data_IF_924576570698
#
_entry.id   IF_924576570698
#
_cell.length_a   1.000
_cell.length_b   1.000
_cell.length_c   1.000
_cell.angle_alpha   90.00
_cell.angle_beta   90.00
_cell.angle_gamma   90.00
#
_symmetry.space_group_name_H-M   'P 1'
#
loop_
_entity.id
_entity.type
_entity.pdbx_description
1 polymer ?
#
# COMPACT_ATOMS: atom_id res chain seq x y z
N UNK A 1 27.26 4.16 4.64
CA UNK A 1 26.17 3.80 2.94
C UNK A 1 25.18 3.76 3.47
N UNK A 2 23.62 4.11 3.17
CA UNK A 2 22.47 3.63 2.94
C UNK A 2 22.15 3.08 1.58
N UNK A 3 21.63 2.24 0.89
CA UNK A 3 20.74 1.72 -0.05
C UNK A 3 19.30 1.80 0.51
N UNK A 4 18.48 2.51 -0.41
CA UNK A 4 16.89 2.67 -0.34
C UNK A 4 16.19 2.05 -1.62
N UNK A 5 15.95 1.03 -1.73
CA UNK A 5 15.10 -0.02 -2.52
C UNK A 5 13.86 0.61 -2.52
N UNK A 6 13.64 1.13 -3.23
CA UNK A 6 11.95 1.30 -4.03
C UNK A 6 11.65 0.72 -5.35
N UNK A 7 9.84 0.76 -5.31
CA UNK A 7 9.79 0.88 -7.11
C UNK A 7 9.88 2.00 -7.87
N UNK A 8 10.33 1.84 -8.94
CA UNK A 8 10.99 3.12 -9.62
C UNK A 8 10.00 3.98 -10.30
N UNK A 9 8.73 4.10 -9.79
CA UNK A 9 7.71 5.05 -9.89
C UNK A 9 7.80 6.12 -8.27
N UNK A 10 8.62 5.19 -7.32
CA UNK A 10 8.09 6.26 -6.43
C UNK A 10 9.96 7.06 -6.00
N UNK A 11 11.10 6.88 -7.15
CA UNK A 11 12.00 8.09 -6.79
C UNK A 11 11.98 9.66 -6.50
N UNK A 12 11.19 9.74 -7.24
CA UNK A 12 10.92 11.56 -6.50
C UNK A 12 10.83 11.69 -5.36
N UNK A 13 9.91 10.60 -4.47
CA UNK A 13 9.44 11.00 -3.15
C UNK A 13 10.84 10.65 -2.34
N UNK A 14 11.90 10.49 -2.81
CA UNK A 14 12.85 10.33 -1.82
C UNK A 14 14.03 11.00 -2.55
N UNK A 15 13.86 11.86 -3.69
CA UNK A 15 15.14 12.75 -4.45
C UNK A 15 15.77 13.84 -3.61
N UNK A 16 15.16 14.64 -2.82
CA UNK A 16 15.89 14.93 -1.65
C UNK A 16 17.47 14.32 -1.10
N UNK A 17 16.59 13.36 -0.73
CA UNK A 17 17.78 12.38 -0.04
C UNK A 17 18.45 12.00 -0.65
N UNK A 18 18.41 11.93 -1.71
CA UNK A 18 19.42 11.21 -2.90
C UNK A 18 20.58 12.26 -3.41
N UNK A 19 19.83 13.50 -3.21
CA UNK A 19 20.39 14.88 -3.82
C UNK A 19 21.50 15.22 -2.70
N UNK A 20 20.56 15.37 -1.61
CA UNK A 20 21.53 15.67 -0.16
C UNK A 20 22.55 14.52 0.01
N UNK A 21 22.93 13.51 -0.89
CA UNK A 21 23.61 12.48 -0.55
C UNK A 21 23.56 11.27 0.83
N UNK A 22 22.47 11.54 1.06
CA UNK A 22 22.24 10.79 2.73
C UNK A 22 21.60 9.79 2.48
N UNK A 23 21.05 9.19 1.04
CA UNK A 23 20.91 7.85 0.57
C UNK A 23 21.25 7.48 -0.77
N UNK A 24 21.67 6.31 -1.34
CA UNK A 24 21.40 6.03 -2.27
C UNK A 24 20.43 5.05 -2.78
N UNK A 25 19.55 5.48 -4.11
CA UNK A 25 18.69 4.75 -4.40
C UNK A 25 18.93 3.60 -5.79
N UNK A 26 18.45 2.54 -5.33
CA UNK A 26 18.07 1.29 -6.08
C UNK A 26 16.64 1.03 -6.10
N UNK A 27 16.51 0.43 -7.38
CA UNK A 27 15.02 0.19 -7.52
C UNK A 27 15.03 -1.33 -7.77
N UNK A 28 13.86 -2.20 -7.32
CA UNK A 28 14.14 -3.26 -7.73
C UNK A 28 14.65 -4.15 -8.83
N UNK A 29 13.97 -3.95 -10.09
CA UNK A 29 14.69 -4.48 -10.92
C UNK A 29 16.36 -4.20 -11.46
N UNK A 30 17.05 -3.51 -11.05
CA UNK A 30 18.02 -3.22 -10.71
C UNK A 30 19.19 -3.70 -10.03
N UNK A 31 18.17 -4.23 -8.18
CA UNK A 31 19.04 -5.29 -7.57
C UNK A 31 19.15 -6.64 -8.04
N UNK A 32 17.75 -6.78 -8.53
CA UNK A 32 17.36 -7.97 -8.78
C UNK A 32 18.67 -8.70 -9.97
N UNK A 33 19.06 -7.24 -10.52
CA UNK A 33 19.70 -7.92 -12.42
C UNK A 33 21.31 -7.89 -11.41
N UNK A 34 21.91 -7.43 -10.54
CA UNK A 34 22.99 -6.75 -10.08
C UNK A 34 23.71 -7.75 -9.72
N UNK A 35 24.84 -8.16 -10.31
CA UNK A 35 25.84 -9.07 -10.03
C UNK A 35 26.71 -9.04 -8.86
N UNK A 36 26.68 -8.08 -8.41
CA UNK A 36 27.53 -7.66 -7.06
C UNK A 36 26.71 -6.46 -6.38
N UNK A 37 26.63 -6.29 -4.97
CA UNK A 37 25.48 -5.20 -4.37
C UNK A 37 27.06 -5.03 -3.40
N UNK A 38 27.18 -3.62 -2.82
CA UNK A 38 27.98 -3.32 -1.76
C UNK A 38 27.51 -3.40 -0.46
N UNK A 39 28.93 -3.81 0.48
CA UNK A 39 28.00 -3.94 1.72
C UNK A 39 27.57 -2.65 2.41
N UNK A 40 26.60 -2.22 2.43
CA UNK A 40 25.67 -1.04 3.27
C UNK A 40 24.73 -1.57 3.85
N UNK A 41 23.43 -0.48 4.24
CA UNK A 41 22.56 -0.78 4.92
C UNK A 41 21.49 -0.51 3.97
N UNK A 42 20.73 -1.88 3.69
CA UNK A 42 19.51 -2.00 2.90
C UNK A 42 18.39 -1.40 3.72
N UNK A 43 17.13 -0.67 2.89
CA UNK A 43 15.94 -0.43 3.13
C UNK A 43 15.44 -0.61 2.67
N UNK A 44 14.17 -1.92 2.59
CA UNK A 44 13.32 -2.57 1.60
C UNK A 44 11.87 -1.47 1.63
N UNK A 45 11.30 -0.67 0.32
CA UNK A 45 10.18 -0.14 0.91
C UNK A 45 9.44 -0.31 -0.38
N UNK A 46 8.28 -0.28 -0.76
CA UNK A 46 7.02 -0.08 -1.66
C UNK A 46 7.08 -1.52 -2.05
N UNK A 47 7.10 -2.48 -0.68
CA UNK A 47 6.91 -3.88 -0.96
C UNK A 47 5.48 -3.95 -1.67
N UNK A 48 4.50 -3.27 -1.15
CA UNK A 48 3.13 -3.74 -1.73
C UNK A 48 3.02 -3.49 -3.15
N UNK A 49 3.44 -3.08 -3.88
CA UNK A 49 3.51 -2.46 -5.50
C UNK A 49 4.55 -3.93 -5.72
N UNK A 50 5.33 -4.37 -5.58
CA UNK A 50 5.67 -5.82 -6.13
C UNK A 50 4.45 -6.99 -6.80
N UNK A 51 5.03 -7.27 -7.82
CA UNK A 51 4.13 -8.63 -8.03
C UNK A 51 4.75 -10.09 -7.04
N UNK A 52 3.69 -10.97 -6.71
CA UNK A 52 4.37 -12.17 -5.90
C UNK A 52 5.18 -12.86 -6.31
N UNK A 53 5.62 -13.09 -7.59
CA UNK A 53 7.53 -13.15 -7.77
C UNK A 53 8.23 -12.15 -7.34
N UNK A 54 8.20 -10.91 -7.83
CA UNK A 54 9.08 -9.70 -7.37
C UNK A 54 8.92 -9.75 -5.72
N UNK A 55 8.31 -9.83 -5.07
CA UNK A 55 8.46 -9.88 -3.53
C UNK A 55 8.62 -11.14 -2.86
N UNK A 56 8.82 -12.20 -3.42
CA UNK A 56 9.75 -13.44 -3.50
C UNK A 56 11.38 -13.44 -3.66
N UNK A 57 11.59 -12.65 -5.08
CA UNK A 57 12.87 -11.79 -5.18
C UNK A 57 13.40 -11.54 -4.52
N UNK A 58 12.89 -10.12 -3.83
CA UNK A 58 13.01 -9.62 -2.87
C UNK A 58 12.93 -9.60 -1.40
N UNK A 59 12.56 -11.22 -1.15
CA UNK A 59 12.77 -11.92 0.42
C UNK A 59 14.31 -12.38 -0.16
N UNK A 60 14.17 -13.73 -1.23
CA UNK A 60 15.63 -14.03 -0.98
C UNK A 60 17.01 -12.82 -1.11
N UNK A 61 17.06 -11.60 -1.72
CA UNK A 61 17.60 -11.17 -1.88
C UNK A 61 18.08 -10.13 -0.40
N UNK A 62 16.58 -10.11 0.32
CA UNK A 62 17.01 -9.69 2.19
C UNK A 62 17.94 -10.83 2.41
N UNK A 63 17.41 -11.73 2.42
CA UNK A 63 18.34 -12.49 2.93
C UNK A 63 19.60 -13.20 2.55
N UNK A 64 19.76 -13.41 1.51
CA UNK A 64 21.21 -13.04 0.57
C UNK A 64 22.21 -11.88 1.37
N UNK A 65 21.63 -10.46 1.37
CA UNK A 65 22.67 -9.31 1.84
C UNK A 65 22.86 -9.32 3.51
N UNK A 66 21.54 -9.95 3.96
CA UNK A 66 21.86 -10.36 5.47
C UNK A 66 23.17 -11.61 5.71
N UNK A 67 23.07 -12.46 5.18
CA UNK A 67 23.98 -13.62 5.10
C UNK A 67 24.94 -13.10 4.68
N UNK A 68 25.38 -12.03 3.69
CA UNK A 68 26.48 -11.70 3.31
C UNK A 68 27.04 -10.57 4.28
N UNK A 69 26.22 -9.97 5.62
CA UNK A 69 26.78 -9.56 7.00
C UNK A 69 26.64 -7.55 6.14
N UNK A 70 25.40 -7.35 5.29
CA UNK A 70 24.62 -6.19 5.07
C UNK A 70 23.67 -6.10 6.48
N UNK A 71 23.52 -4.84 7.00
CA UNK A 71 22.33 -4.55 7.83
C UNK A 71 21.33 -4.27 7.13
N UNK A 72 20.01 -5.24 7.22
CA UNK A 72 18.69 -4.78 6.34
C UNK A 72 17.85 -4.76 6.87
N UNK A 73 16.43 -3.79 6.92
CA UNK A 73 15.46 -3.85 7.08
C UNK A 73 14.62 -3.82 6.80
N UNK A 74 13.21 -3.58 6.88
CA UNK A 74 11.61 -3.82 6.50
C UNK A 74 11.69 -5.25 5.44
N UNK A 75 11.42 -6.34 6.42
CA UNK A 75 11.93 -7.91 5.90
C UNK A 75 10.64 -8.07 4.82
N UNK A 76 10.76 -8.54 3.25
CA UNK A 76 9.62 -8.58 2.54
C UNK A 76 8.77 -9.94 2.63
N UNK A 77 9.44 -10.84 3.49
CA UNK A 77 8.78 -12.03 3.71
C UNK A 77 7.91 -12.08 4.67
N UNK A 78 7.63 -10.24 5.58
CA UNK A 78 6.71 -10.15 6.58
C UNK A 78 5.50 -9.04 6.07
N UNK A 79 5.72 -8.68 4.49
CA UNK A 79 4.76 -7.72 4.21
C UNK A 79 3.43 -8.05 4.21
N UNK A 80 2.50 -7.35 4.64
CA UNK A 80 1.07 -7.14 4.84
C UNK A 80 0.80 -6.78 3.70
N UNK A 81 0.07 -6.92 2.73
CA UNK A 81 -0.99 -6.71 1.32
C UNK A 81 -1.87 -5.36 2.27
N UNK A 82 -2.70 -4.71 1.42
CA UNK A 82 -3.85 -3.85 1.98
C UNK A 82 -4.56 -5.05 2.11
N UNK A 83 -5.07 -5.98 1.76
CA UNK A 83 -6.07 -6.52 2.50
C UNK A 83 -6.36 -7.75 3.70
N UNK A 84 -4.86 -8.07 3.63
CA UNK A 84 -4.57 -8.73 4.86
C UNK A 84 -4.18 -7.68 5.83
N UNK A 85 -3.61 -6.55 5.73
CA UNK A 85 -3.34 -5.45 6.56
C UNK A 85 -4.93 -4.55 7.29
N UNK A 86 -5.39 -4.83 6.78
CA UNK A 86 -7.11 -4.30 7.02
C UNK A 86 -7.81 -5.14 7.56
N UNK A 87 -8.06 -6.23 6.77
CA UNK A 87 -8.50 -7.13 7.71
C UNK A 87 -7.72 -7.63 9.09
N UNK A 88 -6.19 -7.67 9.70
CA UNK A 88 -5.81 -7.98 10.70
C UNK A 88 -6.19 -6.61 11.68
N UNK A 89 -6.77 -5.19 10.75
CA UNK A 89 -6.86 -4.17 12.11
C UNK A 89 -7.96 -4.42 12.50
N UNK A 90 -8.83 -5.13 11.47
CA UNK A 90 -10.23 -5.03 11.93
C UNK A 90 -10.39 -6.27 13.12
N UNK A 91 -9.32 -7.36 12.92
CA UNK A 91 -9.89 -8.37 13.75
C UNK A 91 -8.83 -8.33 14.86
N UNK A 92 -8.39 -6.91 15.02
CA UNK A 92 -7.62 -6.73 16.66
C UNK A 92 -8.50 -5.22 17.10
N UNK A 93 -9.64 -4.93 16.47
CA UNK A 93 -10.57 -4.06 16.84
C UNK A 93 -9.40 -2.77 16.78
N UNK A 94 -8.52 -2.45 15.85
CA UNK A 94 -7.56 -1.27 15.92
C UNK A 94 -8.65 -0.26 14.94
N UNK A 95 -9.63 -0.90 13.68
CA UNK A 95 -10.48 -0.06 13.06
C UNK A 95 -11.85 -0.95 12.96
N UNK A 96 -12.42 0.23 12.74
CA UNK A 96 -14.53 -0.35 12.76
C UNK A 96 -14.80 -0.64 11.28
N UNK A 97 -13.90 -0.74 10.48
CA UNK A 97 -14.24 -1.21 8.86
C UNK A 97 -13.38 -2.46 8.57
N UNK A 98 -13.99 -2.99 7.74
CA UNK A 98 -13.51 -4.39 7.74
C UNK A 98 -12.98 -4.14 5.61
N UNK A 99 -12.30 -5.40 5.39
CA UNK A 99 -12.30 -5.37 3.85
C UNK A 99 -12.34 -6.73 2.94
N UNK A 100 -13.30 -6.42 1.77
CA UNK A 100 -13.38 -8.27 1.25
C UNK A 100 -12.83 -8.04 -0.01
N UNK A 101 -12.87 -9.86 -0.37
CA UNK A 101 -12.17 -10.27 -2.25
C UNK A 101 -13.62 -10.46 -2.60
N UNK A 102 -14.44 -9.76 -3.13
CA UNK A 102 -15.55 -10.47 -3.79
C UNK A 102 -15.25 -11.85 -5.02
N UNK A 103 -13.96 -11.98 -5.51
CA UNK A 103 -13.57 -13.02 -6.33
C UNK A 103 -13.39 -14.21 -5.36
N UNK A 104 -13.40 -13.99 -3.97
CA UNK A 104 -13.23 -15.41 -3.22
C UNK A 104 -14.86 -15.56 -2.71
N UNK A 105 -15.87 -14.79 -2.92
CA UNK A 105 -17.23 -15.06 -2.65
C UNK A 105 -17.23 -14.56 -1.39
N UNK A 106 -16.42 -13.38 -0.81
CA UNK A 106 -16.56 -12.44 0.58
C UNK A 106 -17.45 -11.77 0.23
N UNK A 107 -18.72 -10.81 0.89
CA UNK A 107 -19.56 -9.89 0.58
C UNK A 107 -19.61 -9.15 1.70
N UNK A 108 -19.34 -7.90 1.89
CA UNK A 108 -19.68 -6.86 2.87
C UNK A 108 -20.66 -7.11 3.87
N UNK A 109 -20.43 -7.02 5.41
CA UNK A 109 -21.36 -7.37 6.23
C UNK A 109 -22.34 -5.98 6.42
N UNK A 110 -21.54 -4.74 6.07
CA UNK A 110 -22.16 -3.51 6.62
C UNK A 110 -22.30 -2.57 4.94
N UNK A 111 -23.13 -1.45 5.07
CA UNK A 111 -22.85 -0.99 3.60
C UNK A 111 -22.96 0.61 4.23
N UNK A 112 -22.14 1.72 3.47
CA UNK A 112 -21.83 1.77 1.84
C UNK A 112 -20.49 1.00 1.99
N UNK A 113 -20.06 0.72 1.28
CA UNK A 113 -18.60 0.31 0.57
C UNK A 113 -18.23 1.22 -0.32
N UNK A 114 -17.15 1.17 -0.76
CA UNK A 114 -16.58 1.53 -2.08
C UNK A 114 -15.05 0.35 -2.07
N UNK A 115 -15.11 0.09 -3.96
CA UNK A 115 -14.37 -0.63 -4.23
C UNK A 115 -12.66 -0.09 -5.21
N UNK A 116 -12.05 -0.50 -4.77
CA UNK A 116 -10.44 -0.32 -4.78
C UNK A 116 -9.27 -1.15 -5.00
N UNK A 117 -8.38 -1.23 -5.69
CA UNK A 117 -7.26 -1.87 -6.03
C UNK A 117 -6.53 -2.53 -4.77
N UNK A 118 -6.53 -3.71 -4.65
CA UNK A 118 -5.67 -4.63 -3.76
C UNK A 118 -4.20 -4.39 -3.95
N UNK A 119 -3.51 -3.83 -4.61
CA UNK A 119 -2.29 -3.25 -4.93
C UNK A 119 -2.57 -2.01 -5.88
N UNK A 120 -1.70 -1.33 -5.69
CA UNK A 120 -1.53 0.42 -6.20
C UNK A 120 -2.65 1.64 -5.48
N UNK A 121 -1.64 2.59 -5.40
CA UNK A 121 -2.44 3.90 -5.00
C UNK A 121 -3.55 4.65 -5.61
N UNK A 122 -3.98 3.92 -6.80
CA UNK A 122 -4.49 4.84 -7.66
C UNK A 122 -6.07 5.20 -7.11
N UNK A 123 -6.47 5.68 -5.97
CA UNK A 123 -7.34 5.76 -5.39
C UNK A 123 -8.16 5.23 -5.21
N UNK A 124 -9.87 4.85 -5.11
CA UNK A 124 -10.92 4.48 -5.40
C UNK A 124 -11.72 4.11 -7.11
N UNK A 125 -11.86 3.25 -6.89
CA UNK A 125 -12.87 2.92 -8.12
C UNK A 125 -13.86 2.81 -8.31
N UNK A 126 -14.88 3.34 -7.17
CA UNK A 126 -15.88 3.87 -7.28
C UNK A 126 -16.38 4.61 -6.32
N UNK A 127 -17.60 5.58 -6.56
CA UNK A 127 -18.13 6.16 -5.65
C UNK A 127 -18.56 4.83 -4.01
N UNK A 128 -20.01 5.79 -3.45
CA UNK A 128 -20.53 4.98 -2.69
C UNK A 128 -21.36 3.75 -3.50
N UNK A 129 -21.59 2.60 -2.84
CA UNK A 129 -22.16 1.35 -3.16
C UNK A 129 -23.13 1.27 -2.29
N UNK A 130 -24.44 0.90 -2.11
CA UNK A 130 -25.45 1.11 -0.44
C UNK A 130 -25.57 -0.41 -0.59
N UNK A 131 -25.74 -1.23 -1.34
CA UNK A 131 -26.56 -2.87 -1.42
C UNK A 131 -25.23 -3.59 -2.29
N UNK A 132 -25.75 -4.74 -2.17
CA UNK A 132 -24.77 -6.22 -2.75
C UNK A 132 -25.04 -5.86 -4.12
N UNK A 133 -26.52 -5.45 -4.65
CA UNK A 133 -26.97 -5.90 -6.07
C UNK A 133 -26.24 -4.60 -6.75
N UNK A 134 -26.17 -3.24 -6.20
CA UNK A 134 -25.48 -2.26 -6.80
C UNK A 134 -23.96 -2.70 -6.62
N UNK A 135 -22.95 -3.54 -5.91
CA UNK A 135 -21.79 -4.03 -6.10
C UNK A 135 -21.12 -5.15 -7.24
N UNK A 136 -22.13 -6.35 -7.12
CA UNK A 136 -21.98 -7.05 -8.01
C UNK A 136 -22.17 -6.16 -9.63
N UNK A 137 -23.49 -5.25 -9.85
CA UNK A 137 -23.44 -4.76 -11.22
C UNK A 137 -21.89 -3.64 -10.80
N UNK A 138 -21.36 -3.25 -9.74
CA UNK A 138 -20.39 -2.20 -10.32
C UNK A 138 -18.68 -3.20 -10.32
N UNK A 139 -18.96 -4.16 -9.81
CA UNK A 139 -18.10 -5.34 -10.21
C UNK A 139 -18.13 -5.71 -12.10
N UNK A 140 -19.16 -6.31 -12.25
CA UNK A 140 -19.49 -6.37 -13.65
C UNK A 140 -18.79 -5.46 -14.62
N UNK A 141 -19.18 -4.37 -14.25
CA UNK A 141 -18.61 -2.67 -14.99
C UNK A 141 -17.54 -2.75 -15.10
N UNK A 142 -16.32 -2.78 -13.81
CA UNK A 142 -15.45 -2.81 -14.20
C UNK A 142 -14.41 -3.90 -14.89
N UNK A 143 -15.27 -5.28 -14.45
CA UNK A 143 -14.53 -6.16 -15.51
C UNK A 143 -14.97 -5.90 -16.95
N UNK A 144 -15.58 -5.67 -17.34
CA UNK A 144 -16.09 -4.99 -18.88
C UNK A 144 -15.02 -3.80 -19.11
N UNK A 145 -14.71 -3.34 -17.96
CA UNK A 145 -13.23 -1.91 -18.39
C UNK A 145 -12.06 -2.77 -18.54
N UNK A 146 -11.80 -4.27 -18.09
CA UNK A 146 -10.68 -4.81 -18.15
C UNK A 146 -9.97 -4.93 -16.70
N UNK A 147 -10.34 -4.47 -15.58
CA UNK A 147 -10.01 -4.28 -14.24
C UNK A 147 -10.77 -5.63 -14.02
N UNK A 148 -9.43 -6.27 -13.51
CA UNK A 148 -9.82 -8.07 -13.07
C UNK A 148 -10.38 -7.99 -11.61
N UNK A 149 -11.37 -8.57 -11.36
CA UNK A 149 -12.32 -8.54 -10.20
C UNK A 149 -10.97 -9.51 -8.48
N UNK A 150 -10.08 -10.42 -9.43
CA UNK A 150 -9.35 -10.50 -8.49
C UNK A 150 -8.33 -9.51 -7.48
N UNK A 151 -7.96 -8.50 -8.35
CA UNK A 151 -7.19 -7.85 -7.91
C UNK A 151 -8.44 -6.22 -6.97
N UNK A 152 -9.52 -6.54 -6.59
CA UNK A 152 -10.48 -5.61 -6.69
C UNK A 152 -10.90 -5.69 -4.63
N UNK A 153 -10.76 -5.03 -4.33
CA UNK A 153 -11.58 -5.13 -3.25
C UNK A 153 -12.32 -4.10 -3.15
N UNK A 154 -13.64 -5.08 -1.96
CA UNK A 154 -14.49 -3.92 -1.28
C UNK A 154 -14.14 -3.98 0.15
N UNK A 155 -14.41 -2.36 0.21
CA UNK A 155 -14.24 -1.33 1.47
C UNK A 155 -15.05 -1.09 2.29
N UNK A 156 -15.67 -0.96 3.75
CA UNK A 156 -16.64 -0.47 4.25
C UNK A 156 -16.11 0.61 4.43
N UNK A 157 -16.91 1.83 4.03
CA UNK A 157 -16.80 3.44 4.44
C UNK A 157 -16.86 3.20 5.77
N UNK A 158 -16.18 3.97 6.77
CA UNK A 158 -16.21 4.32 7.75
C UNK A 158 -15.50 5.76 8.39
N UNK A 159 -15.95 6.66 7.54
CA UNK A 159 -15.23 7.97 7.74
C UNK A 159 -16.18 9.34 8.72
N UNK A 160 -15.86 9.55 9.34
CA UNK A 160 -17.00 10.59 10.23
C UNK A 160 -16.22 11.50 9.65
N UNK A 161 -16.75 12.50 8.88
CA UNK A 161 -16.64 14.29 8.48
C UNK A 161 -16.17 15.45 10.05
N UNK A 162 -14.81 16.19 9.59
CA UNK A 162 -14.72 16.77 10.71
C UNK A 162 -15.79 18.09 10.94
N UNK A 163 -16.08 18.20 9.90
CA UNK A 163 -17.12 19.06 9.64
C UNK A 163 -18.41 18.79 8.26
N UNK A 164 -19.54 19.27 8.82
CA UNK A 164 -20.67 18.22 7.73
C UNK A 164 -20.19 17.81 6.64
N UNK A 165 -19.59 19.08 5.88
CA UNK A 165 -19.06 18.57 4.57
C UNK A 165 -17.35 18.04 4.44
N UNK A 166 -16.42 18.52 5.50
CA UNK A 166 -14.98 18.36 5.05
C UNK A 166 -14.36 17.00 5.95
N UNK A 167 -14.02 16.50 5.21
CA UNK A 167 -13.01 15.41 5.50
C UNK A 167 -11.40 15.45 5.54
N UNK A 168 -11.01 15.08 6.21
CA UNK A 168 -9.39 14.77 6.32
C UNK A 168 -8.60 13.78 6.59
N UNK A 169 -7.66 13.64 5.44
CA UNK A 169 -6.57 12.84 5.57
C UNK A 169 -5.21 12.89 6.19
N UNK A 170 -5.03 12.11 7.74
CA UNK A 170 -3.76 12.40 8.20
C UNK A 170 -2.75 11.57 7.58
N UNK A 171 -1.13 11.97 7.70
CA UNK A 171 -0.05 11.27 7.27
C UNK A 171 0.71 11.35 7.72
N UNK A 172 0.96 9.97 8.83
CA UNK A 172 2.27 10.18 10.13
C UNK A 172 2.89 9.24 9.27
N UNK A 173 4.59 9.26 9.38
CA UNK A 173 5.64 8.55 9.72
C UNK A 173 5.90 7.82 10.91
N UNK A 174 6.28 6.33 10.92
CA UNK A 174 7.12 5.69 11.97
C UNK A 174 8.44 5.24 11.85
N UNK A 175 9.38 5.63 11.98
CA UNK A 175 10.51 5.34 12.46
C UNK A 175 11.25 5.03 14.02
N UNK A 176 11.75 3.62 13.65
CA UNK A 176 11.30 3.14 14.92
C UNK A 176 10.38 3.36 15.64
N UNK A 177 10.58 3.49 17.02
CA UNK A 177 9.58 3.71 17.93
C UNK A 177 9.06 5.39 17.76
N UNK A 178 9.27 5.98 16.74
CA UNK A 178 9.19 7.03 16.75
C UNK A 178 7.84 7.84 15.71
N UNK A 179 6.90 8.58 16.02
CA UNK A 179 5.77 8.71 15.74
C UNK A 179 5.92 10.77 14.70
N UNK A 180 6.18 11.18 13.59
CA UNK A 180 5.93 11.96 13.00
C UNK A 180 4.65 12.16 12.08
N UNK A 181 4.10 13.71 12.64
CA UNK A 181 3.11 13.83 12.08
C UNK A 181 3.58 14.53 10.60
N UNK A 182 2.86 14.04 9.66
CA UNK A 182 3.41 14.67 8.24
C UNK A 182 2.46 16.01 7.77
N UNK A 183 1.36 15.18 6.92
CA UNK A 183 0.64 16.24 6.64
C UNK A 183 -0.23 16.23 6.60
N UNK A 184 -1.82 17.41 6.80
CA UNK A 184 -3.23 16.75 6.80
C UNK A 184 -4.03 17.59 5.37
N UNK A 185 -4.35 16.87 5.27
CA UNK A 185 -5.53 17.27 3.56
C UNK A 185 -6.71 17.29 3.96
N UNK A 186 -7.43 18.37 4.00
CA UNK A 186 -8.82 18.85 4.13
C UNK A 186 -9.64 19.13 2.87
N UNK A 187 -10.19 18.00 2.20
CA UNK A 187 -11.51 18.17 1.14
C UNK A 187 -12.75 18.60 1.94
N UNK A 188 -13.73 18.29 0.31
CA UNK A 188 -15.11 18.73 0.91
C UNK A 188 -15.80 17.35 0.50
N UNK A 189 -15.01 16.02 -0.63
CA UNK A 189 -15.03 15.15 -0.49
C UNK A 189 -14.55 13.56 -0.17
N UNK A 190 -15.30 12.97 0.38
CA UNK A 190 -14.40 11.19 1.24
C UNK A 190 -13.50 10.75 0.87
N UNK A 191 -13.27 10.37 -0.28
CA UNK A 191 -12.15 10.07 -1.18
C UNK A 191 -11.09 11.24 -1.27
N UNK A 192 -10.32 12.06 0.38
CA UNK A 192 -9.45 12.58 0.23
C UNK A 192 -8.24 11.94 -0.79
N UNK A 193 -7.55 13.06 -1.20
CA UNK A 193 -6.84 12.41 -2.28
C UNK A 193 -5.21 13.84 -1.73
N UNK A 194 -4.16 12.90 -1.67
CA UNK A 194 -2.91 14.01 -1.34
C UNK A 194 -2.65 14.24 -2.77
N UNK A 195 -2.24 15.05 -3.14
CA UNK A 195 -2.71 16.08 -4.37
C UNK A 195 -0.97 15.19 -5.18
#
# INVERSE_FOLDING_TARGET
MIIYLSHWLHKSTIQSLVDERVISHLNYDEAFRASQLPRATYIFTDMDRLSLMDLELAANLYLQLKDGGAQVLNNPARVARRYELLRKLHAEGINDFNAYRPSLGQWPERYPVFLRRDSFHSGTLTGLIHDRSELENKLRLLEEKGIPRINTLAVEYALDPVTEDIYRKRAVFRVGEKYFPAVSVFEKHWAVKAG
#
